data_IF_157208536818
#
_entry.id   IF_157208536818
#
_cell.length_a   1.000
_cell.length_b   1.000
_cell.length_c   1.000
_cell.angle_alpha   90.00
_cell.angle_beta   90.00
_cell.angle_gamma   90.00
#
_symmetry.space_group_name_H-M   'P 1'
#
loop_
_entity.id
_entity.type
_entity.pdbx_description
1 polymer ?
#
# COMPACT_ATOMS: atom_id res chain seq x y z
N UNK A 1 3.06 33.47 11.28
CA UNK A 1 2.67 32.47 10.12
C UNK A 1 2.08 32.87 8.99
N UNK A 2 2.20 32.96 7.45
CA UNK A 2 1.47 33.73 6.55
C UNK A 2 -0.05 33.08 6.63
N UNK A 3 -1.06 33.24 6.25
CA UNK A 3 -2.54 32.40 6.30
C UNK A 3 -2.88 31.27 5.11
N UNK A 4 -1.94 31.79 4.19
CA UNK A 4 -1.93 30.56 3.00
C UNK A 4 -1.37 29.04 3.50
N UNK A 5 -0.37 29.69 4.24
CA UNK A 5 0.92 28.65 4.75
C UNK A 5 0.02 27.28 5.65
N UNK A 6 -0.67 28.27 6.57
CA UNK A 6 -1.47 27.60 7.76
C UNK A 6 -2.83 27.31 7.54
N UNK A 7 -3.61 27.49 6.54
CA UNK A 7 -4.50 26.96 5.32
C UNK A 7 -4.28 25.37 5.04
N UNK A 8 -2.82 25.61 4.10
CA UNK A 8 -2.17 24.32 3.81
C UNK A 8 -2.08 23.23 4.47
N UNK A 9 -1.35 23.72 5.70
CA UNK A 9 -1.13 22.84 6.97
C UNK A 9 -2.16 22.17 7.42
N UNK A 10 -3.39 22.79 7.63
CA UNK A 10 -4.87 22.23 8.17
C UNK A 10 -5.07 21.19 7.07
N UNK A 11 -5.28 21.80 5.70
CA UNK A 11 -5.97 20.94 4.63
C UNK A 11 -4.77 19.34 4.72
N UNK A 12 -3.56 19.47 5.14
CA UNK A 12 -2.72 18.18 5.10
C UNK A 12 -3.18 17.68 6.54
N UNK A 13 -3.71 18.34 7.09
CA UNK A 13 -4.34 17.35 8.77
C UNK A 13 -5.73 16.47 8.06
N UNK A 14 -6.25 17.26 7.91
CA UNK A 14 -7.49 16.29 7.75
C UNK A 14 -7.11 15.50 6.17
N UNK A 15 -6.03 15.45 5.29
CA UNK A 15 -5.52 14.71 4.61
C UNK A 15 -4.91 13.33 4.91
N UNK A 16 -4.37 13.93 6.65
CA UNK A 16 -3.52 12.73 6.75
C UNK A 16 -2.27 12.99 6.64
N UNK A 17 -1.31 13.46 5.75
CA UNK A 17 -0.12 13.85 5.42
C UNK A 17 0.52 14.91 5.94
N UNK A 18 0.37 15.65 6.95
CA UNK A 18 0.63 16.18 8.13
C UNK A 18 1.69 15.57 8.96
N UNK A 19 3.23 15.66 8.80
CA UNK A 19 4.14 15.03 9.71
C UNK A 19 3.86 15.54 11.37
N UNK A 20 4.14 14.91 12.27
CA UNK A 20 4.06 14.88 13.53
C UNK A 20 4.90 16.30 13.87
N UNK A 21 6.11 16.13 13.31
CA UNK A 21 6.90 17.72 14.09
C UNK A 21 5.70 19.09 13.37
N UNK A 22 5.36 18.81 11.85
CA UNK A 22 4.22 20.09 11.75
C UNK A 22 3.20 20.07 12.61
N UNK A 23 2.61 19.01 12.80
CA UNK A 23 1.30 19.29 13.60
C UNK A 23 1.28 20.00 15.02
N UNK A 24 2.70 19.74 15.99
CA UNK A 24 3.51 20.26 17.14
C UNK A 24 3.33 21.36 16.80
N UNK A 25 3.85 22.11 16.18
CA UNK A 25 4.20 23.26 15.64
C UNK A 25 2.83 24.54 14.75
N UNK A 26 1.83 23.51 14.10
CA UNK A 26 0.47 24.16 13.96
C UNK A 26 -0.39 24.40 15.26
N UNK A 27 -0.19 23.77 16.27
CA UNK A 27 -0.91 23.75 17.39
C UNK A 27 -0.47 24.83 18.23
N UNK A 28 1.02 25.33 17.86
CA UNK A 28 1.64 26.28 18.61
C UNK A 28 0.71 27.90 17.98
N UNK A 29 0.34 27.72 17.07
CA UNK A 29 0.09 29.06 16.33
C UNK A 29 -1.45 29.71 16.74
N UNK A 30 -1.25 30.93 17.31
CA UNK A 30 -2.67 31.74 17.04
C UNK A 30 -3.62 31.44 16.67
N UNK A 31 -4.47 31.32 16.26
CA UNK A 31 -5.98 31.29 15.22
C UNK A 31 -6.00 29.87 13.79
N UNK A 32 -5.54 29.06 14.77
CA UNK A 32 -5.44 27.71 13.74
C UNK A 32 -6.94 27.37 14.28
N UNK A 33 -6.95 27.31 15.72
CA UNK A 33 -8.72 26.77 15.96
C UNK A 33 -9.98 27.30 15.50
N UNK A 34 -9.65 28.54 15.06
CA UNK A 34 -10.65 29.86 14.63
C UNK A 34 -10.99 28.90 13.09
N UNK A 35 -9.26 28.77 12.72
CA UNK A 35 -9.87 28.40 11.17
C UNK A 35 -9.53 26.50 11.04
N UNK A 36 -9.84 26.12 12.05
CA UNK A 36 -10.47 24.48 12.37
C UNK A 36 -11.92 24.58 12.37
N UNK A 37 -12.53 25.40 13.14
CA UNK A 37 -14.04 25.83 13.01
C UNK A 37 -14.68 26.51 12.07
N UNK A 38 -13.72 27.12 11.21
CA UNK A 38 -14.72 27.83 9.58
C UNK A 38 -14.63 26.13 9.31
N UNK A 39 -13.45 25.88 8.74
CA UNK A 39 -13.52 24.45 7.71
C UNK A 39 -14.11 23.56 7.98
N UNK A 40 -14.73 23.51 9.49
CA UNK A 40 -15.72 22.30 9.92
C UNK A 40 -16.82 22.62 10.16
N UNK A 41 -17.08 24.00 9.92
CA UNK A 41 -18.97 24.38 9.90
C UNK A 41 -18.79 24.64 7.94
N UNK A 42 -17.79 24.77 7.33
CA UNK A 42 -18.26 24.66 5.54
C UNK A 42 -18.68 22.90 5.03
N UNK A 43 -17.70 22.13 5.88
CA UNK A 43 -17.57 20.76 5.51
C UNK A 43 -18.83 19.94 5.98
N UNK A 44 -19.41 20.69 7.44
CA UNK A 44 -20.46 19.91 8.13
C UNK A 44 -21.91 20.19 7.18
N UNK A 45 -21.55 21.74 7.00
CA UNK A 45 -22.60 21.99 5.67
C UNK A 45 -22.68 21.22 4.40
N UNK A 46 -21.74 21.04 4.30
CA UNK A 46 -21.45 19.84 2.46
C UNK A 46 -21.94 18.73 3.00
N UNK A 47 -21.89 18.12 4.25
CA UNK A 47 -21.78 17.29 4.47
C UNK A 47 -23.57 16.57 4.74
N UNK A 48 -23.65 17.69 4.86
CA UNK A 48 -25.69 17.84 5.59
C UNK A 48 -26.12 17.24 4.20
N UNK A 49 -25.69 17.68 2.63
CA UNK A 49 -26.17 17.24 1.72
C UNK A 49 -26.45 16.21 1.30
N UNK A 50 -25.31 14.98 1.87
CA UNK A 50 -25.05 13.64 1.49
C UNK A 50 -26.56 12.88 2.71
N UNK A 51 -27.44 12.56 1.08
CA UNK A 51 -28.69 11.79 1.61
C UNK A 51 -28.62 10.93 2.65
N UNK A 52 -29.48 10.39 2.86
CA UNK A 52 -29.38 9.16 4.10
C UNK A 52 -29.18 8.24 3.69
N UNK A 53 -27.58 7.25 3.89
CA UNK A 53 -27.33 5.95 3.59
C UNK A 53 -28.46 5.11 3.91
N UNK A 54 -28.11 4.18 2.48
CA UNK A 54 -29.26 3.22 3.08
C UNK A 54 -29.44 2.32 4.16
N UNK A 55 -30.34 1.83 4.76
CA UNK A 55 -30.27 1.01 5.90
C UNK A 55 -29.59 -0.14 5.62
N UNK A 56 -28.96 -0.88 4.30
CA UNK A 56 -28.83 -1.83 4.11
C UNK A 56 -27.12 -1.45 3.63
N UNK A 57 -26.78 -0.57 3.76
CA UNK A 57 -24.65 -0.10 3.51
C UNK A 57 -24.14 -0.66 4.16
N UNK A 58 -24.89 -0.20 5.54
CA UNK A 58 -23.79 -0.14 6.82
C UNK A 58 -24.33 -1.67 7.38
N UNK A 59 -25.17 -2.38 7.40
CA UNK A 59 -25.01 -4.30 7.70
C UNK A 59 -24.23 -4.74 6.00
N UNK A 60 -23.84 -4.23 4.88
CA UNK A 60 -23.00 -4.65 4.17
C UNK A 60 -21.73 -4.21 4.51
N UNK A 61 -21.29 -3.13 4.74
CA UNK A 61 -20.00 -2.72 5.52
C UNK A 61 -19.49 -3.44 6.53
N UNK A 62 -20.63 -4.17 7.58
CA UNK A 62 -20.12 -4.40 8.45
C UNK A 62 -19.82 -5.77 8.22
N UNK A 63 -20.32 -6.50 7.67
CA UNK A 63 -20.14 -8.03 6.99
C UNK A 63 -18.90 -7.92 6.00
N UNK A 64 -18.66 -6.88 5.02
CA UNK A 64 -17.51 -7.15 4.75
C UNK A 64 -16.07 -6.48 5.51
N UNK A 65 -16.36 -5.88 6.25
CA UNK A 65 -15.27 -5.47 7.88
C UNK A 65 -14.83 -7.05 8.54
N UNK A 66 -16.06 -7.55 9.31
CA UNK A 66 -16.08 -8.82 9.51
C UNK A 66 -15.56 -10.11 8.71
N UNK A 67 -15.38 -9.98 7.49
CA UNK A 67 -14.96 -10.85 6.41
C UNK A 67 -13.41 -11.01 6.26
N UNK A 68 -12.97 -9.47 6.31
CA UNK A 68 -11.42 -9.15 6.15
C UNK A 68 -10.81 -9.68 7.18
N UNK A 69 -10.99 -9.84 8.43
CA UNK A 69 -10.82 -10.06 10.16
C UNK A 69 -10.79 -11.48 10.11
N UNK A 70 -10.69 -12.60 9.66
CA UNK A 70 -10.42 -13.74 9.61
C UNK A 70 -9.26 -14.12 9.57
N UNK A 71 -7.94 -13.99 10.22
CA UNK A 71 -6.60 -14.87 9.81
C UNK A 71 -7.11 -15.77 9.47
N UNK A 72 -6.64 -16.74 8.37
CA UNK A 72 -6.39 -18.14 8.08
C UNK A 72 -5.59 -18.70 9.22
N UNK A 73 -5.78 -18.59 10.70
CA UNK A 73 -4.58 -19.12 11.07
C UNK A 73 -5.40 -20.70 10.97
N UNK A 74 -4.87 -21.09 9.89
CA UNK A 74 -4.39 -22.72 9.82
C UNK A 74 -4.24 -23.13 11.52
N UNK A 75 -5.06 -23.97 12.58
CA UNK A 75 -4.98 -23.85 13.46
C UNK A 75 -3.17 -24.48 14.17
N UNK A 76 -2.92 -23.51 15.15
CA UNK A 76 -1.33 -23.69 15.82
C UNK A 76 -0.70 -25.26 15.85
N UNK A 77 -1.85 -26.30 15.70
CA UNK A 77 -0.78 -27.78 16.02
C UNK A 77 -0.44 -28.13 14.45
N UNK A 78 -0.65 -27.57 13.83
CA UNK A 78 -0.81 -27.90 11.94
C UNK A 78 0.78 -27.19 11.46
N UNK A 79 1.29 -26.00 12.05
CA UNK A 79 2.54 -25.30 12.10
C UNK A 79 3.82 -26.22 12.59
N UNK A 80 3.54 -26.91 13.76
CA UNK A 80 4.54 -27.83 14.17
C UNK A 80 5.20 -28.43 13.48
N UNK A 81 4.59 -29.82 12.56
CA UNK A 81 5.62 -30.00 11.79
C UNK A 81 5.83 -29.57 10.48
N UNK A 82 5.39 -28.16 9.79
CA UNK A 82 6.13 -27.97 8.43
C UNK A 82 7.56 -27.29 9.44
N UNK A 83 7.17 -26.53 10.50
CA UNK A 83 8.62 -25.84 10.97
C UNK A 83 9.56 -26.94 11.25
N UNK A 84 8.94 -28.05 11.56
CA UNK A 84 10.40 -29.23 11.93
C UNK A 84 10.59 -29.99 10.61
N UNK A 85 9.98 -29.77 9.56
CA UNK A 85 10.18 -30.35 7.97
C UNK A 85 10.84 -29.08 7.47
N UNK A 86 11.00 -28.12 7.30
CA UNK A 86 12.15 -27.17 6.99
C UNK A 86 13.32 -26.99 8.14
N UNK A 87 13.12 -26.90 8.83
CA UNK A 87 14.41 -27.46 10.28
C UNK A 87 15.38 -28.26 9.11
N UNK A 88 14.46 -29.03 9.46
CA UNK A 88 15.22 -30.99 8.67
C UNK A 88 15.78 -30.85 7.61
N UNK A 89 15.25 -29.90 6.64
CA UNK A 89 15.94 -29.85 5.49
C UNK A 89 16.96 -28.83 4.94
N UNK A 90 16.97 -27.78 6.37
CA UNK A 90 18.20 -26.63 5.99
C UNK A 90 19.43 -27.63 6.58
N UNK A 91 19.03 -28.68 7.74
CA UNK A 91 19.93 -29.19 8.65
C UNK A 91 20.35 -30.52 7.43
N UNK A 92 20.02 -30.93 6.44
CA UNK A 92 20.56 -31.74 5.58
C UNK A 92 20.77 -31.18 4.35
N UNK A 93 20.43 -29.78 3.70
CA UNK A 93 20.79 -28.77 2.98
C UNK A 93 22.71 -28.60 3.31
N UNK A 94 22.85 -28.45 4.58
CA UNK A 94 23.62 -27.87 4.83
C UNK A 94 24.85 -28.64 5.76
N UNK A 95 24.37 -30.01 5.52
CA UNK A 95 25.34 -31.46 6.32
C UNK A 95 25.75 -32.21 4.73
N UNK A 96 24.98 -31.63 3.72
CA UNK A 96 25.42 -31.99 1.62
C UNK A 96 26.65 -30.89 1.47
N UNK A 97 26.27 -29.39 2.22
CA UNK A 97 27.30 -28.52 1.53
C UNK A 97 28.90 -28.57 2.56
N UNK A 98 28.66 -29.08 3.68
CA UNK A 98 29.93 -28.99 4.60
C UNK A 98 31.00 -30.79 4.02
N UNK A 99 29.89 -31.61 3.30
CA UNK A 99 30.93 -32.59 2.57
C UNK A 99 31.51 -32.09 1.68
N UNK A 100 31.75 -31.45 0.88
CA UNK A 100 32.13 -30.92 0.15
C UNK A 100 33.53 -29.87 0.02
N UNK A 101 34.22 -30.89 0.38
CA UNK A 101 35.93 -29.73 0.74
C UNK A 101 36.65 -30.15 -0.33
N UNK A 102 35.77 -29.59 -1.40
CA UNK A 102 37.30 -28.90 -2.45
C UNK A 102 36.69 -27.83 -3.56
N UNK A 103 36.37 -26.69 -2.91
CA UNK A 103 37.19 -25.22 -3.56
C UNK A 103 36.67 -24.28 -2.86
N UNK A 104 37.55 -23.06 -2.24
CA UNK A 104 37.39 -21.82 -2.25
C UNK A 104 36.64 -20.84 -3.12
N UNK A 105 35.27 -20.84 -3.72
CA UNK A 105 35.15 -20.01 -4.52
C UNK A 105 33.58 -19.82 -4.63
N UNK A 106 33.68 -17.92 -4.16
CA UNK A 106 32.42 -17.31 -4.78
C UNK A 106 31.26 -17.14 -3.27
N UNK A 107 31.32 -16.24 -2.47
CA UNK A 107 30.47 -15.54 -2.19
C UNK A 107 29.34 -15.77 -2.91
N UNK A 108 27.92 -15.73 -2.27
CA UNK A 108 26.86 -15.16 -2.65
C UNK A 108 26.23 -14.72 -3.73
N UNK A 109 25.77 -16.12 -3.98
CA UNK A 109 25.13 -15.76 -5.61
C UNK A 109 23.76 -16.97 -5.62
N UNK A 110 23.04 -16.78 -4.94
CA UNK A 110 21.61 -17.18 -5.09
C UNK A 110 20.07 -16.37 -4.13
N UNK A 111 21.08 -15.06 -4.63
CA UNK A 111 19.82 -13.62 -4.61
C UNK A 111 19.65 -12.84 -5.73
N UNK A 112 20.39 -13.33 -6.81
CA UNK A 112 20.19 -12.40 -8.03
C UNK A 112 19.50 -12.73 -9.16
N UNK A 113 19.46 -14.21 -9.78
CA UNK A 113 18.65 -14.63 -10.29
C UNK A 113 16.89 -14.96 -10.48
N UNK A 114 16.45 -14.58 -9.21
CA UNK A 114 14.98 -14.41 -9.10
C UNK A 114 14.49 -13.21 -8.98
N UNK A 115 15.40 -12.29 -9.02
CA UNK A 115 14.74 -10.58 -9.08
C UNK A 115 15.21 -10.32 -10.44
N UNK A 116 16.52 -10.94 -10.81
CA UNK A 116 16.20 -10.42 -12.70
C UNK A 116 14.92 -11.20 -13.50
N UNK A 117 14.18 -12.25 -12.89
CA UNK A 117 13.65 -12.95 -13.90
C UNK A 117 12.05 -12.54 -13.76
N UNK A 118 11.85 -11.57 -12.13
CA UNK A 118 10.96 -11.06 -12.00
C UNK A 118 10.90 -9.60 -12.51
N UNK A 119 12.48 -8.80 -12.64
CA UNK A 119 11.88 -7.29 -13.25
C UNK A 119 12.14 -7.34 -15.24
N UNK A 120 12.82 -8.87 -15.30
CA UNK A 120 12.18 -9.14 -16.87
C UNK A 120 10.84 -9.33 -17.61
N UNK A 121 10.37 -10.04 -16.43
CA UNK A 121 8.86 -10.54 -17.09
C UNK A 121 7.58 -9.10 -16.23
N UNK A 122 8.42 -8.26 -15.34
CA UNK A 122 7.36 -6.55 -15.49
C UNK A 122 8.05 -5.92 -16.33
N UNK A 123 8.97 -5.49 -17.19
CA UNK A 123 9.41 -5.24 -17.79
C UNK A 123 8.99 -5.35 -19.26
N UNK A 124 8.75 -7.01 -19.38
CA UNK A 124 7.67 -7.27 -20.75
C UNK A 124 6.45 -6.71 -20.54
N UNK A 125 5.80 -6.68 -19.90
CA UNK A 125 4.43 -6.54 -19.33
C UNK A 125 4.03 -5.10 -19.35
N UNK A 126 4.93 -4.03 -19.05
CA UNK A 126 5.05 -2.84 -18.90
C UNK A 126 5.46 -2.19 -20.51
N UNK A 127 5.89 -2.87 -21.15
CA UNK A 127 5.87 -3.03 -22.69
C UNK A 127 5.19 -2.92 -23.54
N UNK A 128 4.08 -4.13 -22.99
CA UNK A 128 2.89 -4.16 -23.26
C UNK A 128 1.61 -3.36 -23.39
N UNK A 129 1.88 -3.31 -21.95
CA UNK A 129 0.91 -1.91 -21.63
C UNK A 129 1.27 -0.67 -21.93
N UNK A 130 2.63 0.08 -22.82
CA UNK A 130 2.51 1.13 -23.27
C UNK A 130 2.06 1.01 -24.61
N UNK A 131 2.70 -0.44 -25.57
CA UNK A 131 1.89 -0.42 -26.75
C UNK A 131 0.63 -0.43 -26.81
N UNK A 132 -0.36 -1.00 -25.67
CA UNK A 132 -2.20 -0.61 -25.34
C UNK A 132 -2.93 0.77 -25.66
N UNK A 133 -1.45 1.46 -24.42
CA UNK A 133 -1.27 2.53 -24.56
C UNK A 133 -1.64 3.53 -25.53
N UNK A 134 -0.82 3.21 -26.65
CA UNK A 134 -0.53 4.64 -27.40
C UNK A 134 -1.81 3.83 -29.25
N UNK A 135 -1.68 2.28 -28.76
CA UNK A 135 -2.91 2.41 -29.81
C UNK A 135 -3.86 2.56 -29.63
N UNK A 136 -4.49 2.63 -28.58
CA UNK A 136 -5.49 3.19 -27.65
C UNK A 136 -5.10 5.08 -28.21
N UNK A 137 -4.24 5.68 -28.08
CA UNK A 137 -3.88 6.63 -28.24
C UNK A 137 -4.21 6.88 -29.79
N UNK A 138 -3.63 6.69 -30.30
CA UNK A 138 -3.74 6.81 -32.04
C UNK A 138 -5.14 6.34 -32.61
N UNK A 139 -5.94 5.34 -31.43
CA UNK A 139 -7.51 5.42 -32.22
C UNK A 139 -8.61 6.47 -31.48
N UNK A 140 -7.97 7.29 -30.52
CA UNK A 140 -8.63 8.56 -30.12
C UNK A 140 -8.52 9.62 -30.85
N UNK A 141 -7.62 9.72 -31.82
CA UNK A 141 -7.69 10.87 -32.51
C UNK A 141 -8.42 10.57 -34.19
N UNK A 142 -9.00 9.36 -34.48
CA UNK A 142 -9.48 8.85 -35.55
C UNK A 142 -11.53 8.89 -35.17
N UNK A 143 -11.75 9.20 -34.01
CA UNK A 143 -13.12 9.22 -33.46
C UNK A 143 -13.50 10.39 -33.34
N UNK A 144 -12.25 11.76 -33.82
CA UNK A 144 -12.54 12.90 -33.85
C UNK A 144 -12.96 13.57 -35.02
N UNK A 145 -12.70 12.99 -36.33
CA UNK A 145 -13.16 13.24 -37.66
C UNK A 145 -14.01 12.65 -38.22
N UNK A 146 -15.31 12.42 -37.73
CA UNK A 146 -17.10 12.36 -38.10
C UNK A 146 -18.11 13.57 -37.98
#
# INVERSE_FOLDING_TARGET
>A
MNAKKLEKWILLEQTGELSPRRQKILNQCPGVQERRDELKTLFDAVSLSAGEPSPWAATRIHARVQRGHRPVLLSARAWRPILALAACLTLIVTTIDFRSDSSPSSVAAVAVGEVDEWNVQFEEDLTELEGLILAISDTSLDIMEM
#
